data_IF_199591841298
#
_entry.id   IF_199591841298
#
_cell.length_a   1.000
_cell.length_b   1.000
_cell.length_c   1.000
_cell.angle_alpha   90.00
_cell.angle_beta   90.00
_cell.angle_gamma   90.00
#
_symmetry.space_group_name_H-M   'P 1'
#
loop_
_entity.id
_entity.type
_entity.pdbx_description
1 polymer ?
#
# COMPACT_ATOMS: atom_id res chain seq x y z
N UNK A 1 -11.37 7.13 -5.73
CA UNK A 1 -11.27 7.03 -4.35
C UNK A 1 -12.40 6.28 -4.14
N UNK A 2 -11.91 4.87 -3.80
CA UNK A 2 -12.93 3.58 -3.66
C UNK A 2 -13.44 3.61 -2.40
N UNK A 3 -14.95 4.02 -2.08
CA UNK A 3 -15.92 4.34 -0.90
C UNK A 3 -15.62 3.01 -0.33
N UNK A 4 -15.43 2.53 1.38
CA UNK A 4 -16.31 1.39 1.60
C UNK A 4 -16.90 1.96 2.65
N UNK A 5 -18.25 1.21 1.32
CA UNK A 5 -19.52 1.35 2.08
C UNK A 5 -20.27 0.28 2.80
N UNK A 6 -19.78 0.30 4.08
CA UNK A 6 -20.72 -0.62 5.12
C UNK A 6 -22.00 -0.48 5.04
N UNK A 7 -22.51 -1.81 4.39
CA UNK A 7 -24.15 -1.64 4.08
C UNK A 7 -24.87 -2.08 5.74
N UNK A 8 -25.68 -1.97 6.94
CA UNK A 8 -26.00 -1.91 7.81
C UNK A 8 -27.36 -3.20 7.52
N UNK A 9 -26.51 -4.27 7.72
CA UNK A 9 -27.45 -5.50 7.47
C UNK A 9 -27.04 -7.00 7.35
N UNK A 10 -25.46 -7.08 6.13
CA UNK A 10 -25.44 -7.88 6.31
C UNK A 10 -23.98 -8.51 6.35
N UNK A 11 -23.48 -7.21 7.15
CA UNK A 11 -21.79 -7.76 7.37
C UNK A 11 -20.94 -6.81 6.12
N UNK A 12 -19.87 -6.09 6.86
CA UNK A 12 -19.30 -5.32 5.68
C UNK A 12 -18.43 -6.71 4.51
N UNK A 13 -18.01 -6.57 3.54
CA UNK A 13 -17.01 -7.55 3.16
C UNK A 13 -15.60 -6.35 2.72
N UNK A 14 -14.93 -7.16 2.61
CA UNK A 14 -13.77 -6.56 1.84
C UNK A 14 -13.45 -6.84 0.74
N UNK A 15 -13.52 -6.23 -0.28
CA UNK A 15 -13.58 -6.04 -1.86
C UNK A 15 -12.34 -4.88 -2.17
N UNK A 16 -11.68 -5.10 -3.15
CA UNK A 16 -10.51 -4.68 -3.42
C UNK A 16 -9.35 -5.42 -4.14
N UNK A 17 -8.23 -5.34 -5.15
CA UNK A 17 -7.35 -6.13 -5.66
C UNK A 17 -6.09 -5.94 -4.21
N UNK A 18 -6.31 -5.59 -3.82
CA UNK A 18 -5.15 -5.95 -2.42
C UNK A 18 -5.86 -6.64 -1.10
N UNK A 19 -6.70 -7.30 -1.34
CA UNK A 19 -7.18 -8.14 -0.42
C UNK A 19 -6.19 -9.39 -0.44
N UNK A 20 -5.75 -10.13 1.06
CA UNK A 20 -4.70 -10.99 1.01
C UNK A 20 -3.98 -11.27 0.22
N UNK A 21 -3.37 -10.28 -0.61
CA UNK A 21 -2.17 -10.53 -1.00
C UNK A 21 -1.01 -10.19 -0.15
N UNK A 22 0.24 -10.84 -0.49
CA UNK A 22 1.37 -10.87 -0.06
C UNK A 22 2.47 -10.41 -1.00
N UNK A 23 3.71 -9.62 -0.81
CA UNK A 23 4.86 -9.24 -1.13
C UNK A 23 4.94 -8.36 -2.97
N UNK A 24 3.47 -7.62 -2.62
CA UNK A 24 2.99 -7.11 -3.75
C UNK A 24 4.16 -5.44 -3.77
N UNK A 25 4.16 -4.89 -4.89
CA UNK A 25 4.46 -3.51 -4.73
C UNK A 25 3.96 -2.61 -4.98
N UNK A 26 3.33 -1.32 -4.26
CA UNK A 26 3.27 0.08 -4.40
C UNK A 26 3.82 0.84 -4.75
N UNK A 27 3.59 1.73 -5.62
CA UNK A 27 4.19 2.87 -5.64
C UNK A 27 3.73 4.23 -5.56
N UNK A 28 5.06 4.87 -5.04
CA UNK A 28 4.23 5.78 -4.23
C UNK A 28 4.96 7.27 -5.29
N UNK A 29 4.22 8.58 -5.12
CA UNK A 29 4.30 9.49 -5.03
C UNK A 29 3.79 10.32 -4.62
N UNK A 30 5.09 11.18 -3.85
CA UNK A 30 4.95 12.31 -2.76
C UNK A 30 5.27 13.59 -2.71
N UNK A 31 5.13 14.70 -2.09
CA UNK A 31 5.97 15.94 -2.20
C UNK A 31 6.69 16.07 -0.94
N UNK A 32 7.81 16.86 -0.97
CA UNK A 32 8.57 17.30 0.14
C UNK A 32 9.31 18.41 -0.02
N UNK A 33 9.51 19.14 0.55
CA UNK A 33 10.28 20.33 0.30
C UNK A 33 9.78 21.30 -0.95
N UNK A 34 8.46 21.26 -1.27
CA UNK A 34 8.04 21.27 -3.02
C UNK A 34 8.90 20.80 -4.04
N UNK A 35 9.61 19.35 -3.79
CA UNK A 35 10.01 18.52 -5.14
C UNK A 35 8.95 17.42 -4.94
N UNK A 36 8.36 16.95 -5.94
CA UNK A 36 8.16 15.76 -6.50
C UNK A 36 9.14 14.40 -6.18
N UNK A 37 8.82 13.84 -4.90
CA UNK A 37 9.46 12.34 -5.18
C UNK A 37 8.70 11.19 -5.48
N UNK A 38 9.50 10.05 -5.92
CA UNK A 38 8.95 8.55 -6.17
C UNK A 38 9.84 7.37 -5.18
N UNK A 39 8.72 6.60 -4.89
CA UNK A 39 9.17 5.45 -4.39
C UNK A 39 7.82 4.39 -3.81
N UNK A 40 8.57 3.11 -3.77
CA UNK A 40 7.96 1.61 -3.47
C UNK A 40 7.95 1.13 -2.13
N UNK A 41 6.58 1.01 -1.88
CA UNK A 41 6.67 0.19 -0.72
C UNK A 41 6.25 -1.29 -0.59
N UNK A 42 6.74 -2.51 -0.52
CA UNK A 42 6.65 -4.01 -0.67
C UNK A 42 5.76 -4.15 0.56
N UNK A 43 4.66 -4.72 0.14
CA UNK A 43 3.14 -4.63 1.37
C UNK A 43 2.65 -6.41 1.32
N UNK A 44 2.38 -6.35 2.72
CA UNK A 44 1.78 -7.70 2.94
C UNK A 44 0.35 -7.16 3.27
N UNK A 45 -0.74 -7.77 2.70
CA UNK A 45 -2.20 -7.70 3.26
C UNK A 45 -2.29 -8.63 3.79
N UNK A 46 -3.49 -8.85 4.86
CA UNK A 46 -4.19 -9.61 5.62
C UNK A 46 -5.59 -9.09 5.68
N UNK A 47 -6.81 -10.08 5.70
CA UNK A 47 -7.80 -10.23 6.40
C UNK A 47 -7.38 -10.53 7.54
N UNK A 48 -8.44 -10.14 8.13
CA UNK A 48 -7.92 -10.42 10.25
C UNK A 48 -9.31 -11.31 10.81
N UNK A 49 -10.28 -11.07 9.51
CA UNK A 49 -11.15 -11.41 10.38
C UNK A 49 -12.61 -10.12 10.47
N UNK A 50 -13.55 -10.63 11.00
CA UNK A 50 -15.07 -9.54 10.99
C UNK A 50 -15.05 -9.28 12.77
N UNK A 51 -15.21 -8.24 12.84
CA UNK A 51 -15.46 -7.75 14.49
C UNK A 51 -16.41 -6.26 14.63
N UNK A 52 -17.62 -6.60 14.93
CA UNK A 52 -18.77 -5.55 15.51
C UNK A 52 -19.23 -5.34 13.87
N UNK A 53 -19.27 -6.71 12.96
CA UNK A 53 -20.08 -6.59 11.58
C UNK A 53 -19.07 -5.56 10.42
N UNK A 54 -17.51 -5.38 11.14
CA UNK A 54 -17.09 -4.50 9.83
C UNK A 54 -15.69 -5.58 9.84
N UNK A 55 -14.95 -5.65 8.37
CA UNK A 55 -13.79 -6.64 8.26
C UNK A 55 -12.81 -5.80 8.55
N UNK A 56 -11.46 -6.30 9.71
CA UNK A 56 -10.35 -5.73 9.62
C UNK A 56 -8.89 -6.32 8.68
N UNK A 57 -9.13 -5.31 8.22
CA UNK A 57 -6.89 -5.68 7.37
C UNK A 57 -6.15 -5.20 8.12
N UNK A 58 -4.92 -5.91 7.95
CA UNK A 58 -3.55 -5.24 8.12
C UNK A 58 -2.62 -5.70 7.41
N UNK A 59 -2.03 -4.36 7.23
CA UNK A 59 -0.88 -4.24 6.16
C UNK A 59 0.50 -4.55 6.96
N UNK A 60 1.44 -5.18 6.31
CA UNK A 60 2.75 -5.49 6.86
C UNK A 60 3.67 -4.49 5.77
N UNK A 61 4.64 -3.61 6.27
CA UNK A 61 5.46 -3.44 4.98
C UNK A 61 6.84 -3.92 5.06
N UNK A 62 7.38 -4.33 4.75
CA UNK A 62 8.51 -5.73 4.49
C UNK A 62 10.08 -4.84 3.78
N UNK A 63 9.60 -4.10 2.66
CA UNK A 63 10.52 -3.14 2.69
C UNK A 63 9.96 -1.72 1.65
N UNK A 64 11.38 -0.72 1.62
CA UNK A 64 10.94 0.55 0.87
C UNK A 64 11.97 1.55 0.54
N UNK A 65 11.83 1.97 -0.57
CA UNK A 65 12.70 2.59 -1.03
C UNK A 65 12.47 4.32 -1.73
N UNK A 66 13.08 5.26 -2.17
CA UNK A 66 12.37 6.19 -2.27
C UNK A 66 13.86 6.68 -3.22
N UNK A 67 13.68 7.76 -4.01
CA UNK A 67 14.64 8.74 -4.98
C UNK A 67 14.70 9.78 -4.20
N UNK A 68 16.18 9.92 -4.09
CA UNK A 68 16.31 10.90 -3.39
C UNK A 68 16.62 12.49 -4.33
N UNK A 69 16.72 12.14 -5.52
CA UNK A 69 16.50 13.26 -6.40
C UNK A 69 15.29 13.59 -7.06
N UNK A 70 14.68 14.90 -7.13
CA UNK A 70 13.24 15.58 -7.62
C UNK A 70 12.94 14.90 -8.95
N UNK A 71 11.51 14.46 -9.17
CA UNK A 71 10.88 14.26 -10.65
C UNK A 71 11.95 13.25 -11.26
N UNK A 72 12.58 12.12 -10.24
CA UNK A 72 13.32 11.19 -10.94
C UNK A 72 12.48 9.58 -10.48
N UNK A 73 12.32 8.43 -11.83
CA UNK A 73 11.81 7.20 -11.63
C UNK A 73 12.48 6.32 -10.99
N UNK A 74 11.69 5.68 -10.38
CA UNK A 74 12.68 4.16 -9.33
C UNK A 74 11.59 3.21 -9.90
N UNK A 75 12.51 2.45 -10.03
CA UNK A 75 11.51 1.02 -10.45
C UNK A 75 11.01 0.55 -8.90
N UNK A 76 10.02 -0.36 -9.00
CA UNK A 76 9.36 -1.28 -7.81
C UNK A 76 10.11 -1.72 -7.41
N UNK A 77 10.96 -2.26 -6.37
CA UNK A 77 11.74 -3.28 -5.84
C UNK A 77 13.19 -2.94 -5.86
N UNK A 78 13.42 -2.18 -6.67
CA UNK A 78 14.70 -1.36 -6.69
C UNK A 78 15.65 -1.17 -5.38
N UNK A 79 16.62 -1.86 -4.99
CA UNK A 79 17.35 -1.62 -3.84
C UNK A 79 18.81 -0.75 -3.98
N UNK A 80 18.90 -0.22 -5.05
CA UNK A 80 20.26 0.35 -5.52
C UNK A 80 21.32 -0.84 -5.99
N UNK A 81 22.59 -0.58 -6.33
CA UNK A 81 23.59 -1.17 -6.46
C UNK A 81 24.70 -1.19 -5.02
N UNK A 82 24.81 -2.36 -4.66
CA UNK A 82 25.56 -2.45 -3.73
C UNK A 82 27.46 -2.50 -4.25
N UNK A 83 28.08 -1.18 -4.38
CA UNK A 83 28.87 -1.15 -4.75
C UNK A 83 30.17 -1.37 -3.54
#
# INVERSE_FOLDING_TARGET
MESVECFAGLGCVLIGSWVNQKRQYLGLRFEFGGETHYGWARLTVMSRGVRHGCHLASAHVSGYAYESQPDTEIKAGDTGTLE
#
